data_IF_691156745891
#
_entry.id   IF_691156745891
#
_cell.length_a   1.000
_cell.length_b   1.000
_cell.length_c   1.000
_cell.angle_alpha   90.00
_cell.angle_beta   90.00
_cell.angle_gamma   90.00
#
_symmetry.space_group_name_H-M   'P 1'
#
loop_
_entity.id
_entity.type
_entity.pdbx_description
1 polymer ?
#
# COMPACT_ATOMS: atom_id res chain seq x y z
N UNK A 1 -12.18 -15.51 20.35
CA UNK A 1 -11.66 -15.13 19.21
C UNK A 1 -10.76 -15.77 19.23
N UNK A 2 -10.71 -16.62 18.04
CA UNK A 2 -9.14 -17.30 17.87
C UNK A 2 -7.92 -15.89 17.44
N UNK A 3 -6.77 -15.69 18.09
CA UNK A 3 -5.71 -14.87 17.81
C UNK A 3 -5.28 -15.18 16.60
N UNK A 4 -5.24 -13.89 15.76
CA UNK A 4 -4.12 -13.83 14.72
C UNK A 4 -3.11 -14.44 14.66
N UNK A 5 -2.23 -14.95 14.09
CA UNK A 5 -1.17 -15.45 13.65
C UNK A 5 -0.29 -14.77 13.37
N UNK A 6 0.49 -13.77 13.47
CA UNK A 6 1.52 -13.16 13.00
C UNK A 6 2.37 -13.74 12.21
N UNK A 7 2.75 -15.18 12.39
CA UNK A 7 4.06 -15.69 11.67
C UNK A 7 4.18 -15.73 10.35
N UNK A 8 3.37 -16.06 9.09
CA UNK A 8 3.13 -15.93 8.18
C UNK A 8 3.15 -14.55 7.61
N UNK A 9 2.69 -13.33 8.16
CA UNK A 9 2.99 -11.95 7.83
C UNK A 9 4.13 -11.45 7.94
N UNK A 10 5.09 -12.07 9.28
CA UNK A 10 6.58 -11.31 9.78
C UNK A 10 7.46 -12.21 8.71
N UNK A 11 6.86 -13.45 7.95
CA UNK A 11 7.95 -14.15 6.91
C UNK A 11 7.79 -13.51 5.54
N UNK A 12 6.24 -12.81 5.42
CA UNK A 12 5.99 -12.46 4.22
C UNK A 12 7.14 -10.97 4.10
N UNK A 13 6.65 -10.22 5.42
CA UNK A 13 7.80 -8.78 5.01
C UNK A 13 9.39 -8.73 5.61
N UNK A 14 9.43 -10.00 5.82
CA UNK A 14 11.15 -10.39 5.80
C UNK A 14 11.53 -10.94 4.48
N UNK A 15 10.78 -10.73 3.95
CA UNK A 15 11.22 -11.66 2.50
C UNK A 15 11.17 -10.09 1.49
N UNK A 16 10.20 -9.55 1.89
CA UNK A 16 9.97 -8.22 1.05
C UNK A 16 10.86 -7.24 1.47
N UNK A 17 11.47 -7.22 2.55
CA UNK A 17 12.57 -6.61 3.36
C UNK A 17 13.76 -6.83 2.68
N UNK A 18 14.14 -8.28 2.58
CA UNK A 18 15.17 -8.89 2.14
C UNK A 18 15.43 -8.51 0.13
N UNK A 19 14.39 -8.01 0.14
CA UNK A 19 14.92 -7.76 -2.11
C UNK A 19 14.50 -6.52 -1.83
N UNK A 20 13.94 -5.55 -1.01
CA UNK A 20 13.82 -4.21 -0.53
C UNK A 20 15.25 -3.29 -0.52
N UNK A 21 15.96 -3.99 0.30
CA UNK A 21 16.95 -3.39 0.79
C UNK A 21 18.03 -2.99 -0.21
N UNK A 22 18.78 -2.39 -0.69
CA UNK A 22 20.79 -2.04 -1.13
C UNK A 22 21.35 -3.02 -1.11
N UNK A 23 21.93 -3.43 -2.25
CA UNK A 23 23.06 -4.42 -2.13
C UNK A 23 24.48 -4.08 -2.22
N UNK A 24 25.58 -4.87 -1.68
CA UNK A 24 25.48 -5.17 -1.10
C UNK A 24 24.39 -5.19 0.54
N UNK A 25 23.77 -6.45 0.84
CA UNK A 25 23.17 -6.50 2.25
C UNK A 25 23.69 -6.21 3.21
N UNK A 26 23.18 -4.72 4.16
CA UNK A 26 23.98 -4.57 5.32
C UNK A 26 23.05 -5.12 6.49
N UNK A 27 23.52 -6.22 7.22
CA UNK A 27 22.93 -6.69 8.05
C UNK A 27 22.22 -5.60 9.44
N UNK A 28 22.77 -4.58 9.66
CA UNK A 28 22.58 -3.91 10.87
C UNK A 28 21.28 -3.11 10.14
N UNK A 29 20.91 -2.94 9.22
CA UNK A 29 19.50 -1.76 8.66
C UNK A 29 18.39 -3.10 7.97
N UNK A 30 18.59 -4.58 7.71
CA UNK A 30 17.89 -5.58 7.18
C UNK A 30 17.41 -5.83 9.10
N UNK A 31 17.79 -6.44 9.69
CA UNK A 31 17.82 -6.46 11.36
C UNK A 31 16.82 -5.34 12.10
N UNK A 32 17.78 -3.89 11.87
CA UNK A 32 16.57 -3.37 12.16
C UNK A 32 15.20 -2.74 11.66
N UNK A 33 15.13 -2.55 10.37
CA UNK A 33 14.22 -3.51 9.77
C UNK A 33 12.65 -4.19 9.76
N UNK A 34 13.50 -5.19 10.43
CA UNK A 34 13.25 -6.43 10.43
C UNK A 34 12.37 -6.29 11.90
N UNK A 35 13.06 -5.92 12.54
CA UNK A 35 12.39 -5.15 14.10
C UNK A 35 11.58 -4.16 13.95
N UNK A 36 11.36 -3.58 13.66
CA UNK A 36 10.46 -2.72 13.02
C UNK A 36 9.13 -2.77 12.47
N UNK A 37 9.30 -4.24 11.57
CA UNK A 37 8.36 -4.32 11.14
C UNK A 37 7.73 -5.54 11.50
N UNK A 38 8.15 -6.36 12.54
CA UNK A 38 7.93 -6.89 13.51
C UNK A 38 6.60 -6.09 14.65
N UNK A 39 7.28 -4.91 14.87
CA UNK A 39 6.76 -4.11 15.74
C UNK A 39 5.49 -3.92 15.30
N UNK A 40 5.59 -2.89 13.95
CA UNK A 40 3.97 -2.35 13.57
C UNK A 40 3.15 -3.53 12.82
N UNK A 41 3.34 -4.84 12.68
CA UNK A 41 2.71 -5.91 12.70
C UNK A 41 2.05 -6.27 13.93
N UNK A 42 2.82 -6.45 14.56
CA UNK A 42 2.11 -6.82 16.15
C UNK A 42 1.22 -5.50 16.80
N UNK A 43 1.42 -4.30 16.69
CA UNK A 43 0.99 -3.03 16.93
C UNK A 43 -0.07 -3.37 16.18
N UNK A 44 -0.42 -3.39 14.97
CA UNK A 44 -1.52 -3.28 14.09
C UNK A 44 -2.09 -3.74 13.98
N UNK A 45 -2.08 -5.61 14.24
CA UNK A 45 -2.84 -6.54 14.59
C UNK A 45 -3.93 -6.54 16.32
N UNK A 46 -2.80 -6.22 17.17
CA UNK A 46 -3.53 -5.56 18.34
C UNK A 46 -4.67 -4.41 18.44
N UNK A 47 -4.08 -3.16 17.45
CA UNK A 47 -5.15 -2.11 17.59
C UNK A 47 -6.08 -2.48 17.00
N UNK A 48 -6.36 -3.04 15.53
CA UNK A 48 -7.01 -3.39 14.45
C UNK A 48 -8.22 -4.27 15.33
N UNK A 49 -8.11 -5.38 16.23
CA UNK A 49 -8.59 -5.79 17.05
C UNK A 49 -9.26 -5.15 17.87
N UNK A 50 -8.70 -4.10 18.99
CA UNK A 50 -9.17 -3.19 19.65
C UNK A 50 -10.00 -1.98 19.20
N UNK A 51 -10.20 -2.02 17.60
CA UNK A 51 -10.78 -1.26 17.20
C UNK A 51 -12.12 -1.71 16.34
N UNK A 52 -12.13 -2.93 16.64
CA UNK A 52 -13.32 -3.83 15.93
C UNK A 52 -13.02 -3.95 14.62
N UNK A 53 -11.92 -3.78 13.78
CA UNK A 53 -11.45 -4.44 12.61
C UNK A 53 -11.47 -5.93 12.16
N UNK A 54 -11.55 -6.58 11.38
CA UNK A 54 -10.69 -7.72 10.81
C UNK A 54 -9.67 -7.38 10.17
N UNK A 55 -8.40 -7.33 10.10
CA UNK A 55 -7.39 -6.91 9.65
C UNK A 55 -7.12 -8.14 8.55
N UNK A 56 -7.23 -9.59 9.02
CA UNK A 56 -7.06 -10.87 7.99
C UNK A 56 -7.76 -11.32 7.73
N UNK A 57 -9.48 -10.72 7.90
CA UNK A 57 -10.44 -11.63 7.30
C UNK A 57 -11.17 -11.41 6.10
N UNK A 58 -12.25 -11.91 5.45
CA UNK A 58 -13.86 -11.73 4.59
C UNK A 58 -14.93 -12.16 5.64
N UNK A 59 -15.59 -11.45 6.21
CA UNK A 59 -16.96 -11.83 6.72
C UNK A 59 -17.45 -12.98 6.69
N UNK A 60 -17.67 -14.02 7.68
CA UNK A 60 -18.39 -15.00 7.50
C UNK A 60 -18.38 -15.94 6.95
N UNK A 61 -17.56 -17.01 6.37
CA UNK A 61 -17.36 -18.54 6.03
C UNK A 61 -16.25 -18.70 5.64
N UNK A 62 -15.24 -19.33 6.15
CA UNK A 62 -14.48 -20.37 6.12
C UNK A 62 -13.86 -21.18 7.36
N UNK A 63 -13.86 -22.32 7.73
CA UNK A 63 -13.04 -22.61 9.13
C UNK A 63 -11.58 -23.06 8.37
N UNK A 64 -11.42 -22.66 6.92
CA UNK A 64 -9.75 -22.80 6.83
C UNK A 64 -9.33 -21.48 6.64
N UNK A 65 -8.14 -21.06 7.17
CA UNK A 65 -7.73 -19.65 7.65
C UNK A 65 -6.46 -19.25 6.31
N UNK A 66 -7.20 -18.85 5.46
CA UNK A 66 -6.31 -17.68 4.06
C UNK A 66 -8.07 -17.33 3.83
N UNK A 67 -7.57 -16.48 2.67
CA UNK A 67 -8.16 -15.40 1.80
C UNK A 67 -9.27 -15.59 0.51
N UNK A 68 -10.13 -16.21 0.42
CA UNK A 68 -10.70 -16.76 -0.48
C UNK A 68 -10.48 -15.97 -2.28
N UNK A 69 -9.78 -17.41 -2.69
CA UNK A 69 -8.94 -16.75 -4.47
C UNK A 69 -9.65 -16.10 -5.00
N UNK A 70 -11.01 -16.15 -4.83
CA UNK A 70 -12.06 -14.76 -5.74
C UNK A 70 -11.86 -13.69 -5.34
N UNK A 71 -11.76 -13.41 -4.02
CA UNK A 71 -11.20 -12.02 -3.81
C UNK A 71 -10.15 -11.78 -3.74
N UNK A 72 -8.89 -12.30 -3.72
CA UNK A 72 -7.61 -11.99 -4.16
C UNK A 72 -7.95 -11.66 -5.56
N UNK A 73 -8.49 -12.26 -6.80
CA UNK A 73 -8.41 -12.16 -8.09
C UNK A 73 -9.37 -10.87 -8.36
N UNK A 74 -10.38 -10.87 -7.48
CA UNK A 74 -11.19 -9.44 -7.35
C UNK A 74 -10.29 -8.50 -7.41
N UNK A 75 -9.72 -8.34 -6.12
CA UNK A 75 -8.86 -7.02 -5.71
C UNK A 75 -7.54 -6.89 -6.78
N UNK A 76 -6.88 -7.85 -7.50
CA UNK A 76 -6.34 -8.08 -8.16
C UNK A 76 -6.45 -7.37 -9.74
N UNK A 77 -7.95 -7.51 -9.70
CA UNK A 77 -8.50 -6.82 -11.07
C UNK A 77 -8.69 -5.63 -10.59
N UNK A 78 -9.33 -5.13 -9.76
CA UNK A 78 -9.47 -3.72 -9.44
C UNK A 78 -8.06 -2.97 -9.30
N UNK A 79 -7.45 -3.65 -8.85
CA UNK A 79 -5.73 -3.08 -8.92
C UNK A 79 -5.07 -2.71 -10.36
N UNK A 80 -5.00 -3.98 -11.34
CA UNK A 80 -4.64 -4.10 -12.21
C UNK A 80 -5.58 -2.49 -13.03
N UNK A 81 -6.46 -2.52 -13.08
CA UNK A 81 -7.62 -1.55 -13.77
C UNK A 81 -7.03 -0.17 -13.15
N UNK A 82 -7.01 0.22 -12.15
CA UNK A 82 -6.31 1.57 -11.33
C UNK A 82 -5.42 1.25 -12.15
N UNK A 83 -4.21 0.83 -12.22
CA UNK A 83 -2.78 0.70 -12.82
C UNK A 83 -3.59 1.12 -14.21
N UNK A 84 -4.25 0.90 -14.94
CA UNK A 84 -4.12 0.96 -16.49
C UNK A 84 -4.75 2.33 -16.64
N UNK A 85 -5.97 2.44 -15.87
CA UNK A 85 -6.10 4.10 -15.85
C UNK A 85 -5.28 5.17 -15.55
N UNK A 86 -4.22 5.10 -14.49
CA UNK A 86 -3.50 5.99 -14.00
C UNK A 86 -2.16 6.09 -15.40
N UNK A 87 -1.61 4.67 -15.74
CA UNK A 87 -0.78 4.89 -16.97
C UNK A 87 -1.49 5.96 -18.03
N UNK A 88 -3.10 5.45 -18.78
CA UNK A 88 -3.56 6.34 -19.20
C UNK A 88 -3.54 8.03 -18.98
N UNK A 89 -3.70 8.25 -18.15
CA UNK A 89 -3.46 10.02 -17.55
C UNK A 89 -2.13 10.06 -17.56
N UNK A 90 -0.88 9.02 -17.20
CA UNK A 90 0.69 9.35 -17.19
C UNK A 90 0.95 9.69 -18.62
N UNK A 91 0.50 8.52 -19.58
CA UNK A 91 0.59 8.37 -20.89
C UNK A 91 0.20 9.84 -22.08
N UNK A 92 -1.24 10.58 -21.27
CA UNK A 92 -2.15 10.81 -22.90
C UNK A 92 -2.33 12.53 -22.15
N UNK A 93 -2.37 12.14 -20.46
CA UNK A 93 -2.64 13.58 -20.06
C UNK A 93 -1.02 14.67 -19.74
N UNK A 94 -0.33 14.08 -18.92
CA UNK A 94 0.58 14.70 -17.75
C UNK A 94 1.63 15.11 -18.58
N UNK A 95 2.27 14.33 -19.48
CA UNK A 95 2.88 15.28 -20.27
C UNK A 95 2.90 16.51 -21.08
N UNK A 96 1.51 17.01 -21.29
CA UNK A 96 0.82 18.15 -21.31
C UNK A 96 0.67 19.21 -20.85
N UNK A 97 0.70 18.53 -19.76
CA UNK A 97 0.47 19.76 -18.44
C UNK A 97 1.58 19.78 -17.61
N UNK A 98 2.33 19.23 -17.40
CA UNK A 98 3.57 18.43 -16.71
C UNK A 98 4.54 18.07 -17.60
N UNK A 99 5.55 18.89 -18.24
CA UNK A 99 6.14 18.06 -19.60
C UNK A 99 7.69 17.50 -18.04
N UNK A 100 8.31 18.17 -17.03
CA UNK A 100 8.88 17.49 -16.29
C UNK A 100 8.72 16.15 -15.84
N UNK A 101 7.46 15.57 -16.20
CA UNK A 101 7.00 14.07 -15.74
C UNK A 101 8.19 13.08 -16.35
N UNK A 102 8.67 13.71 -18.32
CA UNK A 102 9.23 12.80 -18.65
C UNK A 102 10.92 12.27 -18.10
N UNK A 103 10.71 13.21 -16.97
CA UNK A 103 12.76 12.68 -16.45
C UNK A 103 12.09 11.72 -15.66
N UNK A 104 11.02 11.55 -14.74
CA UNK A 104 10.10 10.53 -14.13
C UNK A 104 10.15 9.09 -14.49
N UNK A 105 9.44 9.36 -15.71
CA UNK A 105 9.14 8.26 -16.93
C UNK A 105 10.63 7.59 -17.00
N UNK A 106 11.56 8.27 -17.76
CA UNK A 106 13.03 8.18 -18.08
C UNK A 106 13.74 7.24 -17.03
N UNK A 107 13.66 8.24 -15.85
CA UNK A 107 14.21 6.90 -14.83
C UNK A 107 13.85 5.86 -14.21
N UNK A 108 12.08 5.30 -13.83
CA UNK A 108 11.47 4.73 -14.30
C UNK A 108 12.10 3.89 -15.07
N UNK A 109 11.87 4.18 -16.71
CA UNK A 109 13.02 2.69 -17.47
C UNK A 109 14.02 2.40 -17.28
N UNK A 110 14.93 3.38 -16.83
CA UNK A 110 16.07 2.99 -16.83
C UNK A 110 16.16 1.79 -15.71
N UNK A 111 15.23 1.36 -14.67
CA UNK A 111 14.76 0.34 -14.22
C UNK A 111 14.95 -0.89 -14.28
N UNK A 112 16.06 -1.88 -14.59
CA UNK A 112 15.76 -3.14 -15.01
C UNK A 112 14.49 -4.31 -14.51
N UNK A 113 13.60 -4.93 -15.61
CA UNK A 113 12.72 -4.57 -15.67
C UNK A 113 12.23 -5.87 -14.37
N UNK A 114 12.80 -7.02 -13.76
CA UNK A 114 13.32 -7.84 -13.01
C UNK A 114 13.14 -6.74 -11.24
N UNK A 115 13.61 -5.76 -11.03
CA UNK A 115 13.91 -4.67 -10.25
C UNK A 115 12.27 -4.14 -10.00
N UNK A 116 11.79 -3.88 -11.22
CA UNK A 116 10.69 -3.34 -10.99
C UNK A 116 9.35 -4.03 -10.72
N UNK A 117 9.44 -5.11 -10.84
CA UNK A 117 9.40 -6.53 -10.83
C UNK A 117 8.78 -6.79 -8.71
N UNK A 118 10.07 -6.41 -8.33
CA UNK A 118 10.83 -6.46 -7.02
C UNK A 118 10.06 -5.49 -6.25
N UNK A 119 9.89 -4.12 -6.85
CA UNK A 119 9.58 -2.60 -6.20
C UNK A 119 7.63 -3.29 -6.05
N UNK A 120 6.79 -3.61 -7.17
CA UNK A 120 5.59 -3.64 -7.05
C UNK A 120 5.54 -5.00 -6.26
N UNK A 121 6.25 -5.61 -5.40
CA UNK A 121 6.07 -6.70 -4.29
C UNK A 121 6.25 -6.71 -3.29
N UNK A 122 7.24 -5.73 -3.24
CA UNK A 122 7.94 -5.28 -1.90
C UNK A 122 7.26 -4.01 -1.08
N UNK A 123 6.85 -2.76 -2.58
CA UNK A 123 5.60 -2.05 -1.85
C UNK A 123 4.98 -2.07 -1.37
N UNK A 124 4.39 -3.50 -2.49
CA UNK A 124 2.80 -3.74 -1.70
C UNK A 124 2.44 -4.75 -0.55
N UNK A 125 3.50 -4.82 -0.04
CA UNK A 125 3.56 -5.92 1.01
C UNK A 125 3.80 -4.96 2.59
N UNK A 126 5.07 -4.10 2.21
CA UNK A 126 5.92 -3.22 3.23
C UNK A 126 4.93 -2.18 3.57
N UNK A 127 4.59 -1.14 3.10
CA UNK A 127 3.40 -0.30 3.15
C UNK A 127 1.74 -0.60 2.56
N UNK A 128 1.05 -1.78 2.91
CA UNK A 128 -0.04 -1.92 3.02
C UNK A 128 0.35 -2.83 4.73
N UNK A 129 1.38 -2.82 4.96
CA UNK A 129 1.98 -2.65 7.04
C UNK A 129 1.78 -2.24 7.23
N UNK A 130 1.74 -0.83 6.67
CA UNK A 130 2.89 0.72 7.39
C UNK A 130 1.67 1.27 7.59
N UNK A 131 0.99 1.15 6.19
CA UNK A 131 -0.31 2.28 6.40
C UNK A 131 -1.98 1.34 6.41
N UNK A 132 -1.67 0.92 6.50
CA UNK A 132 -3.17 -0.32 6.27
C UNK A 132 -3.05 -0.94 7.99
N UNK A 133 -2.41 -2.05 7.78
CA UNK A 133 -2.89 -2.48 9.25
C UNK A 133 -1.88 -1.79 10.61
N UNK A 134 -1.10 -0.96 10.22
CA UNK A 134 -0.64 0.17 11.55
C UNK A 134 -0.94 1.36 11.56
N UNK A 135 -1.53 1.98 11.23
CA UNK A 135 -1.54 3.70 10.63
C UNK A 135 -3.21 3.41 10.60
N UNK A 136 -3.63 2.86 9.72
CA UNK A 136 -5.26 3.23 9.39
C UNK A 136 -6.05 2.21 11.00
N UNK A 137 -5.26 1.63 11.79
CA UNK A 137 -6.14 0.55 12.71
C UNK A 137 -5.75 1.38 13.67
N UNK A 138 -4.47 1.98 13.66
CA UNK A 138 -4.04 3.01 15.14
C UNK A 138 -4.87 3.81 15.25
N UNK A 139 -5.06 4.70 13.93
CA UNK A 139 -6.01 6.07 13.80
C UNK A 139 -7.22 5.70 13.79
N UNK A 140 -7.94 5.02 13.40
CA UNK A 140 -9.64 3.99 14.26
C UNK A 140 -9.54 3.68 15.52
N UNK A 141 -8.28 3.04 16.26
CA UNK A 141 -8.29 2.79 17.28
C UNK A 141 -8.49 4.03 18.38
N UNK A 142 -7.46 4.91 17.92
CA UNK A 142 -7.83 6.23 18.96
C UNK A 142 -8.97 7.16 18.55
N UNK A 143 -9.67 7.12 17.21
CA UNK A 143 -10.77 7.57 17.08
C UNK A 143 -11.75 7.03 18.15
N UNK A 144 -11.73 5.85 18.26
CA UNK A 144 -12.74 4.76 19.21
C UNK A 144 -12.24 5.57 20.62
N UNK A 145 -11.22 5.38 20.92
CA UNK A 145 -10.84 5.83 22.48
C UNK A 145 -11.36 7.12 22.78
N UNK A 146 -11.09 8.03 21.85
CA UNK A 146 -11.23 9.42 22.02
C UNK A 146 -12.91 10.08 22.10
N UNK A 147 -13.61 9.11 21.26
CA UNK A 147 -15.32 9.53 21.20
C UNK A 147 -16.72 8.61 21.87
N UNK A 148 -15.78 7.18 22.22
CA UNK A 148 -16.40 5.86 23.05
C UNK A 148 -17.30 5.54 21.34
N UNK A 149 -16.83 5.29 20.43
CA UNK A 149 -17.53 4.55 19.05
C UNK A 149 -17.73 3.61 19.28
N UNK A 150 -18.82 3.23 18.44
CA UNK A 150 -19.24 1.55 17.98
C UNK A 150 -18.27 0.74 17.62
N UNK A 151 -17.71 -0.61 17.92
CA UNK A 151 -17.71 -1.66 17.68
C UNK A 151 -18.24 -2.52 17.09
N UNK A 152 -18.24 -2.44 15.49
CA UNK A 152 -16.96 -2.21 14.23
C UNK A 152 -17.97 -0.54 14.05
N UNK A 153 -16.68 0.23 13.51
CA UNK A 153 -16.72 1.64 13.21
C UNK A 153 -17.44 1.87 12.35
N UNK A 154 -18.49 2.99 12.23
CA UNK A 154 -19.25 3.23 11.23
C UNK A 154 -18.25 3.47 9.73
N UNK A 155 -19.21 3.33 8.62
CA UNK A 155 -18.76 3.56 7.26
C UNK A 155 -18.57 4.69 7.07
N UNK A 156 -18.52 6.06 7.89
CA UNK A 156 -18.43 7.75 7.58
C UNK A 156 -16.70 7.15 8.38
N UNK A 157 -16.51 6.79 9.70
CA UNK A 157 -15.56 6.79 10.15
C UNK A 157 -14.54 6.14 9.33
N UNK A 158 -14.78 4.98 8.93
CA UNK A 158 -14.04 4.55 7.92
C UNK A 158 -13.22 5.21 6.84
N UNK A 159 -14.18 5.50 6.19
CA UNK A 159 -13.94 6.52 4.99
C UNK A 159 -13.07 7.33 5.10
N UNK A 160 -13.53 8.15 6.20
CA UNK A 160 -13.14 9.66 6.53
C UNK A 160 -11.31 9.39 7.41
N UNK A 161 -11.03 8.46 7.95
CA UNK A 161 -9.87 7.90 8.20
C UNK A 161 -8.41 7.21 6.75
N UNK A 162 -9.31 6.67 5.72
CA UNK A 162 -8.88 6.64 4.42
C UNK A 162 -8.67 7.18 3.69
N UNK A 163 -9.15 8.53 4.01
CA UNK A 163 -8.56 9.54 2.96
C UNK A 163 -7.56 10.39 3.38
N UNK A 164 -7.83 10.35 5.27
CA UNK A 164 -6.31 10.90 6.08
C UNK A 164 -5.23 10.02 5.55
N UNK A 165 -5.64 8.87 5.51
CA UNK A 165 -4.00 7.69 5.48
C UNK A 165 -3.54 7.68 4.07
N UNK A 166 -4.91 8.13 2.86
CA UNK A 166 -4.83 8.13 1.55
C UNK A 166 -3.64 9.42 0.99
N UNK A 167 -4.33 10.48 1.61
CA UNK A 167 -3.39 12.05 1.41
C UNK A 167 -1.99 11.71 2.25
N UNK A 168 -1.63 11.22 3.24
CA UNK A 168 -0.34 10.33 4.18
C UNK A 168 0.14 9.43 3.01
N UNK A 169 -0.17 8.85 2.83
CA UNK A 169 0.65 7.70 1.51
C UNK A 169 1.25 8.46 0.41
N UNK A 170 0.22 9.48 -0.30
CA UNK A 170 0.50 10.25 -1.41
C UNK A 170 1.80 11.09 -1.57
N UNK A 171 1.81 11.66 0.51
CA UNK A 171 2.82 11.90 0.99
C UNK A 171 4.34 11.67 0.87
N UNK A 172 4.38 10.86 1.65
CA UNK A 172 5.64 9.23 1.83
C UNK A 172 6.04 9.57 0.17
N UNK A 173 5.54 9.44 -0.64
CA UNK A 173 6.06 9.51 -2.33
C UNK A 173 7.00 10.55 -2.45
N UNK A 174 6.41 11.27 -2.00
CA UNK A 174 7.47 12.72 -2.15
C UNK A 174 9.00 12.73 -2.55
N UNK A 175 9.64 12.06 -0.95
CA UNK A 175 11.09 12.02 -1.32
C UNK A 175 11.51 11.52 -2.13
N UNK A 176 11.15 10.48 -2.89
CA UNK A 176 11.24 9.74 -4.05
C UNK A 176 11.24 10.18 -5.30
N UNK A 177 10.42 11.67 -5.65
CA UNK A 177 10.28 12.23 -6.67
C UNK A 177 11.50 13.65 -6.07
N UNK A 178 12.00 14.28 -5.10
CA UNK A 178 12.76 15.50 -5.13
C UNK A 178 14.08 14.43 -5.04
N UNK A 179 14.31 12.90 -5.35
CA UNK A 179 16.03 12.63 -5.38
C UNK A 179 15.95 12.75 -7.00
N UNK A 180 15.13 13.05 -8.33
CA UNK A 180 14.95 12.92 -9.50
C UNK A 180 14.93 14.16 -10.17
N UNK A 181 14.09 15.03 -9.38
CA UNK A 181 13.67 16.49 -10.28
C UNK A 181 13.17 17.53 -8.45
N UNK A 182 12.95 18.52 -9.41
CA UNK A 182 13.05 19.83 -7.89
C UNK A 182 11.03 19.25 -7.44
N UNK A 183 11.07 19.42 -6.36
CA UNK A 183 9.58 19.67 -6.44
C UNK A 183 8.60 21.20 -6.48
N UNK A 184 8.00 21.16 -7.45
CA UNK A 184 7.17 22.07 -7.69
C UNK A 184 6.03 22.00 -7.29
N UNK A 185 5.19 23.04 -6.56
CA UNK A 185 3.42 22.81 -6.27
C UNK A 185 2.75 21.82 -7.15
N UNK A 186 3.30 22.08 -8.40
CA UNK A 186 2.29 21.06 -9.06
C UNK A 186 2.98 19.21 -9.47
N UNK A 187 4.14 18.90 -9.54
CA UNK A 187 4.75 17.95 -8.81
C UNK A 187 4.29 17.68 -7.58
N UNK A 188 4.31 18.14 -6.69
CA UNK A 188 4.44 17.93 -5.46
C UNK A 188 2.36 17.40 -5.10
N UNK A 189 1.57 18.21 -5.65
CA UNK A 189 -0.10 17.89 -6.17
C UNK A 189 -0.42 16.69 -6.56
N UNK A 190 0.06 16.47 -7.95
CA UNK A 190 -0.04 15.34 -8.50
C UNK A 190 0.89 14.17 -7.92
N UNK A 191 2.15 14.03 -7.05
CA UNK A 191 2.07 12.72 -6.71
C UNK A 191 1.05 12.07 -5.72
N UNK A 192 0.87 13.35 -4.61
CA UNK A 192 0.28 13.41 -3.74
C UNK A 192 -1.23 12.53 -4.55
N UNK A 193 -1.65 13.20 -5.15
CA UNK A 193 -2.75 12.95 -5.63
C UNK A 193 -2.90 11.90 -6.62
N UNK A 194 -2.02 11.04 -7.25
CA UNK A 194 -1.64 10.08 -7.79
C UNK A 194 -2.13 9.11 -7.04
N UNK A 195 -1.12 9.04 -6.02
CA UNK A 195 -0.51 8.20 -5.27
C UNK A 195 -1.80 7.85 -3.87
N UNK A 196 -2.75 9.11 -3.33
CA UNK A 196 -3.75 9.42 -3.02
C UNK A 196 -4.61 8.44 -3.69
N UNK A 197 -5.03 8.52 -4.56
CA UNK A 197 -6.25 7.63 -5.48
C UNK A 197 -6.20 5.95 -5.27
N UNK A 198 -4.78 5.87 -5.47
CA UNK A 198 -4.13 4.18 -4.94
C UNK A 198 -4.45 4.03 -3.84
N UNK A 199 -3.86 5.41 -2.51
CA UNK A 199 -4.69 5.43 -1.13
C UNK A 199 -6.03 4.86 -0.69
N UNK A 200 -6.96 5.52 -1.20
CA UNK A 200 -8.16 5.15 -1.47
C UNK A 200 -8.51 3.68 -1.38
N UNK A 201 -8.18 3.70 -2.92
CA UNK A 201 -8.65 2.08 -3.13
C UNK A 201 -8.30 1.10 -2.41
N UNK A 202 -6.95 1.00 -1.97
CA UNK A 202 -6.13 -0.15 -1.02
C UNK A 202 -7.13 -0.05 0.17
N UNK A 203 -7.19 1.04 0.85
CA UNK A 203 -8.03 1.06 2.05
C UNK A 203 -9.26 0.74 1.99
N UNK A 204 -9.96 1.24 1.03
CA UNK A 204 -11.27 0.43 0.98
C UNK A 204 -11.38 -1.18 0.76
N UNK A 205 -10.62 -1.60 0.39
CA UNK A 205 -10.04 -3.21 0.47
C UNK A 205 -9.76 -3.39 1.96
N UNK A 206 -8.94 -2.58 2.01
CA UNK A 206 -8.33 -2.99 3.28
C UNK A 206 -9.76 -3.59 4.59
N UNK A 207 -10.33 -2.46 4.94
CA UNK A 207 -11.92 -2.37 5.67
C UNK A 207 -12.54 -3.03 5.52
N UNK A 208 -12.93 -3.59 3.75
CA UNK A 208 -13.89 -4.35 3.49
C UNK A 208 -13.42 -5.85 3.12
N UNK A 209 -12.30 -6.02 3.21
CA UNK A 209 -12.00 -7.31 2.56
C UNK A 209 -10.69 -8.09 3.48
N UNK A 210 -9.93 -6.77 4.06
CA UNK A 210 -8.65 -7.08 4.41
C UNK A 210 -7.41 -7.15 3.85
N UNK A 211 -6.10 -7.46 4.50
CA UNK A 211 -4.86 -6.64 4.38
C UNK A 211 -4.63 -7.50 2.85
N UNK A 212 -4.44 -9.04 2.88
CA UNK A 212 -4.27 -9.36 1.64
C UNK A 212 -5.05 -8.79 0.68
N UNK A 213 -6.30 -8.74 0.48
CA UNK A 213 -7.08 -8.11 -0.58
C UNK A 213 -6.50 -6.51 -1.33
N UNK A 214 -6.15 -6.16 -0.01
CA UNK A 214 -5.14 -4.35 -0.68
C UNK A 214 -4.07 -4.73 -1.32
N UNK A 215 -3.36 -5.74 -0.06
CA UNK A 215 -1.72 -6.14 -1.21
C UNK A 215 -1.94 -6.89 -2.37
N UNK A 216 -3.38 -7.31 -2.80
CA UNK A 216 -3.30 -7.93 -3.48
C UNK A 216 -3.37 -6.55 -5.06
N UNK A 217 -4.49 -5.58 -4.68
CA UNK A 217 -5.11 -5.08 -5.67
C UNK A 217 -3.56 -3.91 -5.86
N UNK A 218 -2.89 -3.45 -5.03
CA UNK A 218 -1.54 -3.04 -4.65
C UNK A 218 -0.51 -3.34 -5.77
N UNK A 219 -0.28 -4.81 -5.60
CA UNK A 219 0.91 -5.09 -6.26
C UNK A 219 0.01 -5.25 -7.80
N UNK A 220 -0.95 -5.92 -8.29
CA UNK A 220 -1.12 -5.13 -9.29
C UNK A 220 -1.44 -3.72 -10.12
N UNK A 221 -1.61 -2.95 -9.31
CA UNK A 221 -1.78 -1.96 -9.67
C UNK A 221 0.02 -1.50 -10.43
N UNK A 222 0.67 -1.80 -8.72
CA UNK A 222 2.28 -1.01 -9.20
C UNK A 222 2.78 -2.43 -10.67
N UNK A 223 2.26 -3.45 -10.86
CA UNK A 223 2.88 -4.46 -11.35
C UNK A 223 2.77 -3.68 -13.12
N UNK A 224 1.07 -2.87 -13.50
CA UNK A 224 0.94 -2.23 -14.18
C UNK A 224 1.87 -1.18 -14.65
N UNK A 225 1.98 -0.45 -13.68
CA UNK A 225 2.61 1.23 -13.37
C UNK A 225 4.43 0.98 -14.01
N UNK A 226 4.20 0.13 -13.21
CA UNK A 226 6.04 0.15 -13.32
C UNK A 226 6.82 -1.03 -14.39
N UNK A 227 6.00 -2.30 -14.27
CA UNK A 227 6.74 -3.36 -15.18
C UNK A 227 6.13 -3.16 -16.81
N UNK A 228 4.99 -2.96 -16.70
CA UNK A 228 4.36 -2.96 -17.70
C UNK A 228 4.22 -1.54 -18.48
N UNK A 229 3.73 -0.13 -17.96
CA UNK A 229 4.00 0.84 -17.71
C UNK A 229 5.44 1.17 -18.87
N UNK A 230 6.24 1.51 -18.41
CA UNK A 230 7.62 1.63 -19.08
C UNK A 230 7.79 1.13 -20.70
N UNK A 231 7.08 0.39 -21.05
CA UNK A 231 7.33 0.02 -22.74
C UNK A 231 6.12 0.76 -23.54
N UNK A 232 5.17 1.43 -22.50
CA UNK A 232 4.18 2.22 -23.93
C UNK A 232 4.30 3.46 -23.66
N UNK A 233 5.03 4.40 -22.55
CA UNK A 233 5.41 5.40 -21.78
C UNK A 233 6.43 6.28 -23.00
#
# INVERSE_FOLDING_TARGET
>A
MKKFKPFPLIVLAGIALFLALPRPLAPGYFILSFVIFGVLIGAGLYLSENAGLSPLLVHGTSRSGGLPPLILARSALIGAGLGALMLGAIRFILPSVLPEIQSRIAAESSIATWKRVVIAFDSSILEEIAFRLFLFSGLIWLAGKARHMPRPPSPQTLWAVNALIALGFGAAHLPQWSAIMPLTPSIALTVVFLNGIGGLVFGYLYFDNGLGAAMSAHFFADFVLHVIGPRFL
#
